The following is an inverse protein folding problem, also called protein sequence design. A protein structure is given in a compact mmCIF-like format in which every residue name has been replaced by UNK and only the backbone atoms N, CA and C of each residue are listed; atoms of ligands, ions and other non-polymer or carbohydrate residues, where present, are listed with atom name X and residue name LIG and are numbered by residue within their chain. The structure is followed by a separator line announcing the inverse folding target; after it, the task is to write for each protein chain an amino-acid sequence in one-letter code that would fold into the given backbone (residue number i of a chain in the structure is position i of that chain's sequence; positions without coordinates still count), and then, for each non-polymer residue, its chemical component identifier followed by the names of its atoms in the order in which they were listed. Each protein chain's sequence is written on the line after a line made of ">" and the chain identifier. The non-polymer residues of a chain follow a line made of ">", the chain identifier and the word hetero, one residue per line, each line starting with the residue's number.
data_IF_928625594753
#
_entry.id   IF_928625594753
#
_cell.length_a   1.000
_cell.length_b   1.000
_cell.length_c   1.000
_cell.angle_alpha   90.00
_cell.angle_beta   90.00
_cell.angle_gamma   90.00
#
_symmetry.space_group_name_H-M   'P 1'
#
loop_
_entity.id
_entity.type
_entity.pdbx_description
1 polymer ?
#
# COMPACT_ATOMS: atom_id res chain seq x y z
N UNK A 1 -23.91 -46.32 -13.40
CA UNK A 1 -22.76 -45.93 -12.88
C UNK A 1 -22.51 -44.18 -14.07
N UNK A 2 -22.57 -42.93 -13.64
CA UNK A 2 -22.38 -42.01 -14.57
C UNK A 2 -20.90 -42.09 -15.00
N UNK A 3 -20.34 -41.87 -15.73
CA UNK A 3 -18.57 -41.69 -15.84
C UNK A 3 -18.44 -40.36 -15.30
N UNK A 4 -17.11 -40.87 -13.89
CA UNK A 4 -16.88 -39.87 -13.05
C UNK A 4 -15.72 -39.08 -14.22
N UNK A 5 -16.30 -37.24 -13.93
CA UNK A 5 -16.12 -36.88 -14.82
C UNK A 5 -14.17 -36.35 -13.73
N UNK A 6 -13.22 -36.39 -14.84
CA UNK A 6 -11.59 -36.43 -14.05
C UNK A 6 -11.68 -34.74 -13.83
N UNK A 7 -12.34 -34.18 -13.27
CA UNK A 7 -12.04 -32.68 -12.72
C UNK A 7 -12.38 -32.60 -11.12
N UNK A 8 -11.32 -31.66 -10.34
CA UNK A 8 -11.12 -31.56 -9.02
C UNK A 8 -11.54 -30.16 -8.54
N UNK A 9 -12.50 -29.57 -7.93
CA UNK A 9 -12.72 -27.90 -7.23
C UNK A 9 -12.18 -28.32 -5.67
N UNK A 10 -10.88 -27.34 -5.27
CA UNK A 10 -10.82 -26.95 -4.25
C UNK A 10 -11.42 -25.77 -3.72
N UNK A 11 -11.87 -25.49 -2.87
CA UNK A 11 -13.10 -24.42 -2.54
C UNK A 11 -12.10 -23.84 -1.37
N UNK A 12 -11.90 -22.60 -1.15
CA UNK A 12 -10.96 -21.83 0.31
C UNK A 12 -11.10 -20.08 0.45
N UNK A 13 -11.15 -19.86 1.49
CA UNK A 13 -10.98 -18.83 1.99
C UNK A 13 -10.03 -17.61 1.15
N UNK A 14 -10.51 -16.76 0.82
CA UNK A 14 -9.23 -15.40 -0.29
C UNK A 14 -7.80 -15.32 1.00
N UNK A 15 -6.83 -15.50 0.31
CA UNK A 15 -5.94 -15.71 1.50
C UNK A 15 -5.81 -13.70 2.33
N UNK A 16 -6.03 -13.05 1.42
CA UNK A 16 -5.80 -11.77 1.79
C UNK A 16 -7.26 -10.96 2.00
N UNK A 17 -8.58 -11.34 1.56
CA UNK A 17 -9.66 -10.83 1.31
C UNK A 17 -10.70 -12.05 2.36
N UNK A 18 -10.84 -11.32 3.66
CA UNK A 18 -11.67 -12.47 4.57
C UNK A 18 -12.86 -13.11 3.94
N UNK A 19 -14.01 -12.26 2.66
CA UNK A 19 -15.55 -12.41 2.94
C UNK A 19 -15.18 -13.32 1.02
N UNK A 20 -14.06 -13.09 0.20
CA UNK A 20 -13.86 -13.69 -0.91
C UNK A 20 -13.85 -15.05 -0.78
N UNK A 21 -13.85 -15.97 -1.67
CA UNK A 21 -13.60 -17.27 -2.03
C UNK A 21 -13.04 -18.03 -2.99
N UNK A 22 -11.89 -18.49 -2.79
CA UNK A 22 -11.30 -19.34 -4.23
C UNK A 22 -11.63 -20.26 -4.28
N UNK A 23 -11.38 -20.70 -6.11
CA UNK A 23 -11.53 -21.74 -6.64
C UNK A 23 -11.10 -22.71 -7.13
N UNK A 24 -9.99 -23.51 -6.55
CA UNK A 24 -8.07 -24.44 -7.22
C UNK A 24 -9.22 -25.32 -8.41
N UNK A 25 -8.66 -25.40 -9.63
CA UNK A 25 -9.17 -26.09 -10.51
C UNK A 25 -7.99 -27.25 -10.89
N UNK A 26 -8.10 -28.85 -10.80
CA UNK A 26 -6.83 -29.54 -11.42
C UNK A 26 -8.06 -30.99 -12.11
N UNK A 27 -7.20 -32.01 -12.59
CA UNK A 27 -7.97 -32.80 -13.51
C UNK A 27 -8.00 -32.58 -15.12
N UNK A 28 -7.94 -33.58 -15.89
CA UNK A 28 -7.66 -33.75 -17.10
C UNK A 28 -8.88 -32.94 -17.85
N UNK A 29 -10.20 -32.89 -17.23
CA UNK A 29 -11.45 -32.49 -17.77
C UNK A 29 -11.85 -30.87 -16.75
N UNK A 30 -10.63 -30.29 -16.00
CA UNK A 30 -10.84 -28.95 -15.39
C UNK A 30 -11.81 -27.78 -16.23
N UNK A 31 -11.92 -27.94 -17.33
CA UNK A 31 -12.68 -26.86 -18.46
C UNK A 31 -13.96 -27.16 -17.67
N UNK A 32 -14.28 -28.55 -17.73
CA UNK A 32 -16.16 -28.76 -17.46
C UNK A 32 -16.32 -27.58 -16.11
N UNK A 33 -15.35 -27.98 -15.19
CA UNK A 33 -15.59 -26.93 -13.44
C UNK A 33 -15.57 -25.65 -13.78
N UNK A 34 -14.79 -24.94 -14.54
CA UNK A 34 -14.16 -23.65 -15.36
C UNK A 34 -15.55 -23.36 -15.75
N UNK A 35 -16.06 -24.15 -16.45
CA UNK A 35 -17.42 -23.19 -17.40
C UNK A 35 -18.50 -23.13 -16.75
N UNK A 36 -18.52 -24.05 -15.99
CA UNK A 36 -19.80 -23.76 -14.34
C UNK A 36 -19.83 -23.09 -13.25
N UNK A 37 -18.64 -22.91 -12.98
CA UNK A 37 -17.88 -21.69 -11.70
C UNK A 37 -17.94 -20.35 -12.61
N UNK A 38 -17.95 -20.34 -14.05
CA UNK A 38 -18.17 -18.67 -14.51
C UNK A 38 -19.60 -18.62 -14.95
N UNK A 39 -20.24 -19.68 -14.85
CA UNK A 39 -21.71 -19.71 -15.48
C UNK A 39 -22.39 -19.26 -13.90
N UNK A 40 -21.85 -19.46 -12.56
CA UNK A 40 -22.28 -18.93 -11.75
C UNK A 40 -21.33 -17.45 -11.41
N UNK A 41 -21.03 -16.98 -12.17
CA UNK A 41 -20.47 -15.60 -11.72
C UNK A 41 -18.86 -15.28 -11.08
N UNK A 42 -18.56 -16.95 -11.11
CA UNK A 42 -16.76 -16.74 -10.62
C UNK A 42 -16.59 -15.71 -11.50
N UNK A 43 -14.99 -15.11 -11.44
CA UNK A 43 -13.99 -14.88 -11.71
C UNK A 43 -12.96 -15.45 -11.78
N UNK A 44 -12.22 -15.29 -13.73
CA UNK A 44 -11.20 -16.24 -13.72
C UNK A 44 -10.05 -15.24 -13.26
N UNK A 45 -9.15 -15.47 -12.50
CA UNK A 45 -7.70 -14.64 -12.08
C UNK A 45 -6.87 -15.43 -12.75
N UNK A 46 -6.83 -16.48 -12.60
CA UNK A 46 -5.58 -17.49 -13.56
C UNK A 46 -6.03 -18.29 -14.44
N UNK A 47 -5.50 -19.38 -14.90
CA UNK A 47 -5.43 -20.11 -16.00
C UNK A 47 -6.74 -21.57 -15.14
N UNK A 48 -5.81 -22.02 -14.08
CA UNK A 48 -6.78 -23.22 -12.81
C UNK A 48 -7.27 -22.32 -11.48
N UNK A 49 -7.83 -21.00 -11.64
CA UNK A 49 -8.10 -20.11 -10.14
C UNK A 49 -9.40 -19.31 -10.95
N UNK A 50 -9.68 -19.35 -10.18
CA UNK A 50 -11.16 -18.59 -10.24
C UNK A 50 -11.60 -18.55 -8.57
N UNK A 51 -11.94 -16.95 -8.80
CA UNK A 51 -12.33 -16.33 -7.52
C UNK A 51 -13.89 -15.74 -7.50
N UNK A 52 -14.89 -15.81 -6.46
CA UNK A 52 -15.73 -15.42 -5.84
C UNK A 52 -15.81 -14.34 -5.22
N UNK A 53 -16.07 -13.28 -5.60
CA UNK A 53 -16.45 -11.69 -4.92
C UNK A 53 -17.14 -10.98 -5.04
N UNK A 54 -18.09 -10.76 -3.79
CA UNK A 54 -19.23 -10.03 -3.94
C UNK A 54 -19.17 -8.77 -3.03
N UNK A 55 -20.33 -7.96 -3.05
CA UNK A 55 -20.51 -6.59 -2.56
C UNK A 55 -21.47 -6.78 -1.42
N UNK A 56 -22.28 -7.92 -1.25
CA UNK A 56 -23.13 -9.00 -0.38
C UNK A 56 -22.83 -9.29 0.79
N UNK A 57 -21.26 -9.71 1.00
CA UNK A 57 -20.48 -10.54 1.27
C UNK A 57 -20.99 -12.24 1.57
N UNK A 58 -22.31 -12.67 0.78
CA UNK A 58 -22.77 -13.83 0.58
C UNK A 58 -21.91 -15.17 -0.11
N UNK A 59 -21.04 -14.47 -0.05
CA UNK A 59 -19.98 -15.82 -0.53
C UNK A 59 -19.77 -16.87 -0.09
N UNK A 60 -20.04 -17.16 1.30
CA UNK A 60 -20.24 -18.47 1.84
C UNK A 60 -20.91 -18.96 1.17
N UNK A 61 -22.20 -18.78 1.29
CA UNK A 61 -23.83 -19.21 0.90
C UNK A 61 -24.03 -19.43 -0.77
N UNK A 62 -22.83 -18.93 -1.80
CA UNK A 62 -22.91 -18.54 -2.94
C UNK A 62 -21.80 -19.82 -3.23
N UNK A 63 -21.21 -20.25 -2.72
CA UNK A 63 -19.81 -20.86 -2.67
C UNK A 63 -19.95 -22.44 -2.22
N UNK A 64 -21.16 -22.83 -0.97
CA UNK A 64 -22.13 -23.98 -0.80
C UNK A 64 -23.04 -24.13 -1.88
N UNK A 65 -23.74 -23.04 -2.56
CA UNK A 65 -24.46 -23.25 -3.49
C UNK A 65 -23.66 -23.81 -5.26
N UNK A 66 -22.55 -23.30 -5.62
CA UNK A 66 -21.99 -23.71 -6.72
C UNK A 66 -21.43 -25.21 -5.78
N UNK A 67 -21.10 -25.49 -4.78
CA UNK A 67 -20.37 -26.82 -4.39
C UNK A 67 -21.07 -27.86 -5.00
N UNK A 68 -22.76 -27.61 -4.48
CA UNK A 68 -23.79 -28.55 -4.53
C UNK A 68 -24.01 -28.82 -6.00
N UNK A 69 -24.11 -28.19 -7.08
CA UNK A 69 -23.83 -27.73 -8.22
C UNK A 69 -22.92 -28.84 -8.95
N UNK A 70 -21.91 -28.43 -8.52
CA UNK A 70 -20.69 -28.85 -9.32
C UNK A 70 -20.69 -30.33 -8.88
N UNK A 71 -20.97 -31.08 -7.50
CA UNK A 71 -21.01 -32.25 -7.20
C UNK A 71 -22.06 -33.30 -7.66
N UNK A 72 -23.01 -32.43 -8.22
CA UNK A 72 -24.40 -33.01 -8.95
C UNK A 72 -24.16 -33.20 -10.46
N UNK A 73 -23.29 -32.37 -10.47
CA UNK A 73 -22.60 -32.98 -12.28
C UNK A 73 -21.34 -34.06 -12.27
N UNK A 74 -21.37 -34.61 -10.75
CA UNK A 74 -20.32 -35.44 -10.85
C UNK A 74 -18.94 -35.09 -10.67
N UNK A 75 -18.22 -33.96 -10.16
CA UNK A 75 -17.33 -33.39 -10.11
C UNK A 75 -16.81 -33.32 -8.41
N UNK A 76 -15.84 -33.71 -8.67
CA UNK A 76 -15.42 -33.98 -7.26
C UNK A 76 -14.84 -32.51 -6.53
N UNK A 77 -15.46 -32.29 -5.26
CA UNK A 77 -15.15 -30.29 -4.76
C UNK A 77 -15.12 -30.77 -3.27
N UNK A 78 -13.86 -30.01 -3.00
CA UNK A 78 -12.81 -30.29 -1.52
C UNK A 78 -13.33 -28.57 -1.16
N UNK A 79 -14.35 -28.81 0.18
CA UNK A 79 -14.12 -28.13 1.21
C UNK A 79 -13.47 -27.43 2.00
N UNK A 80 -12.02 -26.77 2.50
CA UNK A 80 -11.36 -26.26 3.20
C UNK A 80 -12.20 -25.89 4.82
N UNK A 81 -11.51 -26.66 5.97
CA UNK A 81 -12.20 -26.16 7.33
C UNK A 81 -12.56 -24.79 7.50
N UNK A 82 -11.67 -24.03 7.15
CA UNK A 82 -12.14 -22.93 7.23
C UNK A 82 -13.28 -22.03 6.44
N UNK A 83 -13.51 -22.62 5.13
CA UNK A 83 -14.20 -22.10 4.25
C UNK A 83 -15.79 -22.99 4.58
N UNK A 84 -15.51 -23.64 5.53
CA UNK A 84 -17.09 -24.52 5.77
C UNK A 84 -17.01 -24.48 7.33
N UNK A 85 -16.52 -23.84 7.79
CA UNK A 85 -16.62 -22.57 9.03
C UNK A 85 -17.71 -21.48 8.89
N UNK A 86 -16.98 -20.69 7.72
CA UNK A 86 -17.79 -19.48 7.43
C UNK A 86 -18.87 -19.93 6.69
N UNK A 87 -18.89 -21.07 6.13
CA UNK A 87 -20.39 -21.43 5.46
C UNK A 87 -21.29 -21.98 6.15
N UNK A 88 -21.10 -22.73 7.64
CA UNK A 88 -21.70 -22.74 8.36
C UNK A 88 -22.04 -21.62 9.64
N UNK A 89 -21.34 -20.59 9.74
CA UNK A 89 -21.51 -19.31 10.59
C UNK A 89 -23.22 -18.53 10.21
N UNK A 90 -24.19 -18.42 11.18
CA UNK A 90 -25.14 -17.88 10.68
C UNK A 90 -24.95 -16.00 11.23
N UNK A 91 -24.23 -15.51 10.08
CA UNK A 91 -24.27 -14.20 9.97
C UNK A 91 -25.76 -13.40 10.83
N UNK A 92 -25.20 -12.75 12.10
CA UNK A 92 -25.84 -11.84 12.65
C UNK A 92 -25.90 -10.10 11.77
N UNK A 93 -26.85 -9.94 10.65
CA UNK A 93 -26.46 -8.50 10.24
C UNK A 93 -26.90 -7.67 11.04
N UNK A 94 -25.89 -6.79 11.86
CA UNK A 94 -26.21 -6.00 13.25
C UNK A 94 -27.44 -4.72 12.62
N UNK A 95 -27.31 -4.44 11.57
CA UNK A 95 -27.66 -3.48 10.92
C UNK A 95 -28.55 -3.68 9.67
N UNK A 96 -29.26 -4.37 9.12
CA UNK A 96 -30.18 -4.42 8.28
C UNK A 96 -31.39 -3.87 8.85
N UNK A 97 -31.97 -3.11 8.17
CA UNK A 97 -33.15 -1.64 8.38
C UNK A 97 -34.44 -3.24 8.29
N UNK A 98 -35.03 -4.42 8.15
CA UNK A 98 -35.79 -5.11 8.30
C UNK A 98 -35.90 -6.49 8.91
N UNK A 99 -36.19 -6.16 10.01
CA UNK A 99 -36.91 -7.23 10.91
C UNK A 99 -37.30 -8.40 10.57
N UNK A 100 -38.78 -7.46 9.50
CA UNK A 100 -39.86 -8.68 9.13
C UNK A 100 -39.64 -8.80 7.75
N UNK A 101 -38.63 -8.98 7.59
CA UNK A 101 -37.84 -9.64 5.99
C UNK A 101 -37.21 -11.36 6.49
N UNK A 102 -37.41 -12.50 5.94
CA UNK A 102 -36.50 -13.69 5.81
C UNK A 102 -35.31 -13.29 5.10
N UNK A 103 -34.42 -14.60 5.83
CA UNK A 103 -32.93 -14.54 5.37
C UNK A 103 -33.21 -14.83 3.50
N UNK A 104 -34.32 -15.46 3.11
CA UNK A 104 -33.43 -15.58 1.62
C UNK A 104 -34.16 -14.71 1.07
N UNK A 105 -34.98 -13.71 1.47
CA UNK A 105 -35.83 -12.86 1.16
C UNK A 105 -34.53 -11.43 1.10
N UNK A 106 -33.91 -11.47 2.09
CA UNK A 106 -32.69 -10.68 1.95
C UNK A 106 -31.26 -10.83 1.28
N UNK A 107 -31.07 -12.33 1.23
CA UNK A 107 -30.45 -12.41 -0.32
C UNK A 107 -30.64 -12.54 -1.38
N UNK A 108 -32.27 -12.42 -1.76
CA UNK A 108 -32.74 -12.12 -3.18
C UNK A 108 -32.47 -10.60 -3.15
N UNK A 109 -32.98 -9.46 -2.12
CA UNK A 109 -32.84 -8.31 -2.34
C UNK A 109 -30.73 -7.62 -2.72
N UNK A 110 -30.18 -8.87 -1.88
CA UNK A 110 -28.60 -8.21 -1.95
C UNK A 110 -28.09 -8.69 -3.14
N UNK A 111 -28.45 -9.82 -3.56
CA UNK A 111 -28.19 -10.61 -5.00
C UNK A 111 -28.74 -9.81 -6.32
N UNK A 112 -29.64 -8.58 -5.84
CA UNK A 112 -30.44 -7.97 -7.17
C UNK A 112 -29.55 -6.59 -6.83
N UNK A 113 -29.28 -6.10 -6.12
CA UNK A 113 -28.02 -5.01 -5.67
C UNK A 113 -26.46 -5.15 -6.49
N UNK A 114 -25.90 -6.87 -6.18
CA UNK A 114 -24.63 -7.40 -6.91
C UNK A 114 -24.80 -7.63 -7.92
N UNK A 115 -26.24 -7.77 -8.52
CA UNK A 115 -26.35 -7.79 -10.56
C UNK A 115 -26.51 -6.57 -10.47
N UNK A 116 -26.84 -5.26 -10.35
CA UNK A 116 -26.25 -3.62 -10.57
C UNK A 116 -25.40 -3.50 -10.31
N UNK A 117 -24.22 -3.65 -9.33
CA UNK A 117 -22.72 -3.43 -9.71
C UNK A 117 -22.15 -3.89 -10.22
N UNK A 118 -22.45 -5.63 -11.03
CA UNK A 118 -22.13 -6.11 -11.84
C UNK A 118 -22.39 -5.85 -13.68
N UNK A 119 -23.40 -4.93 -13.71
CA UNK A 119 -23.80 -4.46 -14.49
C UNK A 119 -23.38 -3.36 -15.05
N UNK A 120 -22.98 -2.49 -13.85
CA UNK A 120 -21.75 -0.83 -13.83
C UNK A 120 -20.69 -1.42 -13.95
N UNK A 121 -19.98 -2.61 -13.64
CA UNK A 121 -18.69 -2.93 -13.76
C UNK A 121 -18.42 -3.19 -15.44
N UNK A 122 -19.34 -4.27 -15.51
CA UNK A 122 -19.12 -4.75 -17.08
C UNK A 122 -19.75 -3.47 -18.23
N UNK A 123 -20.42 -2.51 -17.56
CA UNK A 123 -20.62 -1.27 -18.62
C UNK A 123 -22.00 -1.56 -19.48
N UNK A 124 -22.52 -2.18 -19.02
CA UNK A 124 -23.86 -3.00 -19.69
C UNK A 124 -25.10 -2.21 -18.92
N UNK A 125 -24.58 -1.09 -17.76
CA UNK A 125 -25.40 -0.14 -17.38
C UNK A 125 -24.69 1.26 -17.26
N UNK A 126 -24.40 1.94 -17.86
CA UNK A 126 -24.15 3.29 -18.19
C UNK A 126 -24.54 4.45 -16.79
N UNK A 127 -23.98 4.52 -15.82
CA UNK A 127 -24.27 5.46 -14.76
C UNK A 127 -24.01 7.10 -15.64
N UNK A 128 -24.89 7.88 -15.86
CA UNK A 128 -25.20 9.54 -16.63
C UNK A 128 -24.72 10.48 -15.35
N UNK A 129 -25.20 10.17 -14.15
CA UNK A 129 -24.96 10.73 -13.01
C UNK A 129 -25.70 10.42 -11.60
N UNK A 130 -24.74 11.01 -10.64
CA UNK A 130 -24.82 10.34 -8.81
C UNK A 130 -25.27 11.88 -8.63
N UNK A 131 -25.89 11.69 -7.36
CA UNK A 131 -26.05 12.46 -6.00
C UNK A 131 -25.98 11.75 -4.46
N UNK A 132 -25.93 12.70 -3.48
CA UNK A 132 -26.46 12.51 -2.32
C UNK A 132 -27.35 12.69 -1.85
N UNK A 133 -28.36 11.71 -1.22
CA UNK A 133 -29.78 12.41 -0.73
C UNK A 133 -29.91 12.89 0.59
N UNK A 134 -28.76 12.70 1.04
CA UNK A 134 -28.47 13.26 2.46
C UNK A 134 -28.46 11.54 3.28
N UNK A 135 -29.05 10.55 2.80
CA UNK A 135 -28.48 9.49 3.58
C UNK A 135 -27.75 8.66 2.83
N UNK A 136 -28.04 8.28 1.30
CA UNK A 136 -27.21 7.24 0.76
C UNK A 136 -26.85 7.64 -0.58
N UNK A 137 -26.15 7.55 -1.09
CA UNK A 137 -26.08 7.35 -2.70
C UNK A 137 -27.24 7.51 -3.87
N UNK A 138 -27.46 8.25 -4.79
CA UNK A 138 -28.67 8.15 -5.99
C UNK A 138 -27.79 8.12 -6.80
N UNK A 139 -27.99 7.43 -7.63
CA UNK A 139 -27.85 7.53 -9.34
C UNK A 139 -28.86 7.54 -10.02
N UNK A 140 -28.38 7.69 -11.46
CA UNK A 140 -29.42 7.63 -12.92
C UNK A 140 -28.56 7.03 -14.15
N UNK A 141 -29.06 5.85 -14.35
CA UNK A 141 -27.81 5.05 -15.42
C UNK A 141 -29.35 4.45 -16.49
N UNK A 142 -27.96 4.15 -17.77
CA UNK A 142 -29.12 3.48 -18.69
C UNK A 142 -28.36 2.24 -18.91
N UNK A 143 -28.98 1.17 -19.21
CA UNK A 143 -29.09 -0.25 -20.05
C UNK A 143 -28.69 -0.03 -21.28
N UNK A 144 -27.68 -0.43 -21.90
CA UNK A 144 -26.90 -0.34 -23.25
C UNK A 144 -27.46 -1.70 -24.02
N UNK A 145 -28.29 -2.50 -23.64
CA UNK A 145 -28.83 -3.48 -24.27
C UNK A 145 -29.95 -2.48 -25.45
N UNK A 146 -30.67 -3.49 -26.93
CA UNK A 146 -31.39 -3.00 -27.42
C UNK A 146 -32.56 -2.14 -27.33
N UNK A 147 -33.25 -2.24 -25.67
CA UNK A 147 -34.14 -1.75 -25.40
C UNK A 147 -33.98 -1.42 -24.15
N UNK A 148 -32.66 -1.18 -23.83
CA UNK A 148 -32.55 -0.86 -22.75
C UNK A 148 -33.68 0.47 -21.73
N UNK A 149 -33.68 0.01 -20.44
CA UNK A 149 -34.82 1.03 -19.68
C UNK A 149 -33.29 2.22 -19.30
N UNK A 150 -33.61 3.33 -18.76
CA UNK A 150 -32.91 4.49 -18.00
C UNK A 150 -33.12 3.92 -16.63
N UNK A 151 -33.11 4.22 -15.66
CA UNK A 151 -32.99 3.42 -13.64
C UNK A 151 -32.59 4.96 -13.69
N UNK A 152 -33.52 4.87 -12.50
CA UNK A 152 -32.59 5.27 -10.97
C UNK A 152 -32.63 4.46 -10.33
N UNK A 153 -30.91 4.65 -9.68
CA UNK A 153 -31.14 4.00 -8.11
C UNK A 153 -30.95 4.93 -7.44
N UNK A 154 -31.38 3.82 -5.70
CA UNK A 154 -31.12 4.35 -4.68
C UNK A 154 -30.20 3.17 -3.26
N UNK A 155 -29.63 3.69 -2.68
CA UNK A 155 -28.66 2.64 -1.95
C UNK A 155 -27.27 2.39 -2.57
N UNK A 156 -26.85 1.80 -1.93
CA UNK A 156 -25.52 1.61 -1.61
C UNK A 156 -24.66 -0.18 -1.11
N UNK A 157 -24.16 -0.54 -1.83
CA UNK A 157 -23.48 -1.75 -1.86
C UNK A 157 -24.72 -2.55 -1.30
N UNK A 158 -24.90 -3.79 -1.12
CA UNK A 158 -26.19 -4.61 -0.86
C UNK A 158 -27.24 -4.14 -0.84
N UNK A 159 -27.81 -2.71 -0.33
CA UNK A 159 -28.77 -1.84 -0.40
C UNK A 159 -29.34 -1.29 -1.66
N UNK A 160 -28.62 -1.31 -2.40
CA UNK A 160 -28.36 -0.98 -3.85
C UNK A 160 -29.83 -1.38 -4.81
N UNK A 161 -30.65 -0.74 -5.09
CA UNK A 161 -31.94 -0.89 -5.95
C UNK A 161 -32.38 0.00 -6.97
N UNK A 162 -32.88 -0.47 -7.91
CA UNK A 162 -33.73 0.18 -8.83
C UNK A 162 -35.08 0.70 -8.05
N UNK A 163 -35.35 1.94 -7.92
CA UNK A 163 -36.39 2.63 -7.56
C UNK A 163 -37.52 3.41 -8.66
N UNK A 164 -37.05 3.67 -9.90
CA UNK A 164 -38.04 3.87 -10.49
C UNK A 164 -37.40 3.52 -11.98
N UNK A 165 -38.37 3.75 -13.48
CA UNK A 165 -37.54 3.03 -14.74
C UNK A 165 -38.16 4.44 -15.56
N UNK A 166 -37.28 4.62 -16.67
CA UNK A 166 -37.94 5.68 -17.47
C UNK A 166 -37.38 5.02 -19.51
N UNK A 167 -38.57 6.02 -20.09
CA UNK A 167 -38.14 5.44 -21.18
C UNK A 167 -37.11 5.89 -22.14
N UNK A 168 -36.56 6.63 -21.43
CA UNK A 168 -35.69 7.48 -22.36
C UNK A 168 -34.28 8.13 -21.72
N UNK A 169 -32.95 8.14 -21.32
CA UNK A 169 -31.95 8.71 -20.68
C UNK A 169 -32.23 10.45 -20.43
N UNK A 170 -32.92 10.93 -21.71
CA UNK A 170 -33.06 12.59 -21.19
C UNK A 170 -34.40 12.76 -20.28
N UNK A 171 -35.27 11.83 -20.16
CA UNK A 171 -36.33 12.11 -18.79
C UNK A 171 -35.49 11.87 -18.06
N UNK A 172 -34.94 10.48 -18.00
CA UNK A 172 -34.41 9.94 -16.65
C UNK A 172 -33.55 11.21 -16.01
N UNK A 173 -32.90 11.97 -16.63
CA UNK A 173 -32.02 13.13 -16.26
C UNK A 173 -32.58 14.23 -15.66
N UNK A 174 -33.81 14.59 -16.47
CA UNK A 174 -34.77 15.67 -16.31
C UNK A 174 -35.16 15.59 -14.82
N UNK A 175 -36.05 14.07 -14.79
CA UNK A 175 -36.18 13.94 -13.37
C UNK A 175 -35.47 13.68 -12.18
N UNK A 176 -33.70 12.91 -12.90
CA UNK A 176 -32.99 13.35 -11.52
C UNK A 176 -32.69 14.83 -10.70
N UNK A 177 -32.54 15.64 -12.38
CA UNK A 177 -32.14 16.76 -11.70
C UNK A 177 -32.85 18.11 -11.20
N UNK A 178 -34.17 17.41 -11.26
CA UNK A 178 -35.41 18.50 -10.39
C UNK A 178 -34.72 18.34 -9.29
N UNK A 179 -34.86 17.04 -8.81
CA UNK A 179 -35.00 16.54 -7.15
C UNK A 179 -33.42 16.49 -6.66
N UNK A 180 -32.30 16.32 -7.45
CA UNK A 180 -30.98 16.41 -6.78
C UNK A 180 -29.91 17.48 -7.37
N UNK A 181 -31.00 18.09 -8.42
CA UNK A 181 -29.78 19.03 -8.76
C UNK A 181 -28.14 19.99 -8.05
N UNK A 182 -28.99 20.35 -7.05
CA UNK A 182 -27.83 20.92 -6.57
C UNK A 182 -26.59 20.18 -5.80
N UNK A 183 -26.68 18.88 -5.55
CA UNK A 183 -25.67 17.71 -5.95
C UNK A 183 -25.00 17.05 -6.86
N UNK A 184 -25.85 17.09 -7.73
CA UNK A 184 -25.49 16.34 -9.11
C UNK A 184 -24.46 16.83 -9.30
N UNK A 185 -23.66 14.98 -9.88
CA UNK A 185 -22.39 14.64 -9.99
C UNK A 185 -22.54 14.02 -11.66
N UNK A 186 -21.70 14.45 -12.61
CA UNK A 186 -22.14 13.79 -13.88
C UNK A 186 -21.14 11.93 -13.40
N UNK A 187 -21.26 11.26 -13.97
CA UNK A 187 -20.87 9.72 -14.04
C UNK A 187 -20.78 8.99 -12.99
N UNK A 188 -20.48 7.87 -12.71
CA UNK A 188 -21.04 7.23 -11.70
C UNK A 188 -20.41 7.42 -10.12
N UNK A 189 -20.76 7.46 -9.30
CA UNK A 189 -20.78 7.95 -7.84
C UNK A 189 -19.19 6.78 -7.34
N UNK A 190 -18.24 7.40 -6.49
CA UNK A 190 -16.70 7.01 -6.28
C UNK A 190 -17.15 5.62 -5.13
N UNK A 191 -16.24 4.70 -5.79
CA UNK A 191 -16.53 3.29 -5.15
C UNK A 191 -16.50 3.56 -3.78
N UNK A 192 -17.63 2.77 -2.90
CA UNK A 192 -17.79 2.01 -1.46
C UNK A 192 -16.30 1.26 -1.14
N UNK A 193 -16.15 1.22 0.37
CA UNK A 193 -14.73 0.95 0.62
C UNK A 193 -15.69 -1.12 0.60
N UNK A 194 -16.61 -1.01 0.31
CA UNK A 194 -17.08 -2.83 -0.36
C UNK A 194 -16.88 -2.75 -1.30
N UNK A 195 -16.86 -2.16 -2.30
CA UNK A 195 -16.70 -1.95 -3.76
C UNK A 195 -15.31 -2.14 -4.19
N UNK A 196 -14.58 -1.48 -3.48
CA UNK A 196 -12.77 -1.42 -3.57
C UNK A 196 -12.59 -2.95 -2.99
N UNK A 197 -13.07 -3.31 -2.02
CA UNK A 197 -12.53 -4.32 -1.59
C UNK A 197 -12.57 -5.62 -2.70
N UNK A 198 -13.87 -5.40 -2.69
CA UNK A 198 -14.83 -6.06 -3.97
C UNK A 198 -13.29 -6.57 -5.16
N UNK A 199 -13.46 -5.12 -5.50
CA UNK A 199 -12.28 -4.64 -6.63
C UNK A 199 -10.49 -5.32 -6.94
N UNK A 200 -10.33 -5.11 -5.68
CA UNK A 200 -9.17 -5.70 -4.71
C UNK A 200 -8.79 -7.00 -4.78
N UNK A 201 -9.76 -8.19 -4.36
CA UNK A 201 -10.15 -9.09 -4.45
C UNK A 201 -10.25 -10.04 -5.41
N UNK A 202 -10.85 -9.07 -6.69
CA UNK A 202 -10.61 -9.72 -7.98
C UNK A 202 -9.08 -9.46 -8.87
N UNK A 203 -8.46 -8.67 -8.72
CA UNK A 203 -6.88 -8.25 -8.83
C UNK A 203 -6.62 -9.90 -8.98
N UNK A 204 -5.62 -9.99 -10.30
CA UNK A 204 -4.58 -11.13 -10.09
C UNK A 204 -4.31 -11.59 -8.82
N UNK A 205 -4.59 -12.86 -8.63
CA UNK A 205 -3.84 -13.61 -7.43
C UNK A 205 -3.28 -13.83 -7.78
N UNK A 206 -1.40 -13.59 -7.52
CA UNK A 206 -0.30 -14.22 -7.48
C UNK A 206 -0.56 -15.38 -6.42
N UNK A 207 -1.26 -16.10 -6.84
CA UNK A 207 -1.44 -17.79 -5.91
C UNK A 207 -0.17 -18.40 -6.58
N UNK A 208 1.10 -18.27 -6.34
CA UNK A 208 2.56 -19.22 -6.22
C UNK A 208 1.51 -20.34 -6.33
N UNK A 209 1.19 -20.82 -7.70
CA UNK A 209 0.83 -22.59 -7.71
C UNK A 209 1.99 -23.08 -7.69
N UNK A 210 1.86 -24.13 -6.76
CA UNK A 210 3.43 -25.15 -6.47
C UNK A 210 3.12 -26.01 -7.72
N UNK A 211 3.99 -25.15 -8.60
CA UNK A 211 5.04 -25.35 -9.41
C UNK A 211 6.31 -25.00 -9.22
N UNK A 212 6.87 -26.15 -8.77
CA UNK A 212 8.61 -25.97 -8.24
C UNK A 212 9.00 -24.82 -9.44
N UNK A 213 9.11 -23.28 -9.37
CA UNK A 213 9.44 -22.65 -9.48
C UNK A 213 11.42 -23.08 -8.85
N UNK A 214 12.30 -22.41 -10.03
CA UNK A 214 13.33 -22.64 -9.82
C UNK A 214 13.91 -21.76 -8.99
N UNK A 215 14.09 -22.19 -7.46
CA UNK A 215 14.09 -22.27 -6.12
C UNK A 215 14.31 -20.49 -6.48
N UNK A 216 13.53 -19.48 -5.74
CA UNK A 216 13.78 -18.27 -5.54
C UNK A 216 14.91 -18.17 -4.98
N UNK A 217 15.90 -17.16 -5.24
CA UNK A 217 17.34 -17.22 -4.36
C UNK A 217 16.47 -16.91 -2.81
N UNK A 218 17.00 -17.91 -1.91
CA UNK A 218 16.44 -17.78 -0.28
C UNK A 218 16.47 -15.74 -0.12
N UNK A 219 15.46 -14.88 0.73
CA UNK A 219 16.14 -14.14 1.50
C UNK A 219 17.83 -14.13 2.32
N UNK A 220 18.60 -13.33 1.54
CA UNK A 220 19.59 -13.24 2.76
C UNK A 220 19.60 -12.90 3.94
N UNK A 221 20.31 -13.36 4.56
CA UNK A 221 20.08 -12.48 5.97
C UNK A 221 21.42 -12.06 5.86
N UNK A 222 21.41 -10.22 6.08
CA UNK A 222 22.14 -9.45 6.19
C UNK A 222 22.12 -8.60 7.33
N UNK A 223 23.61 -8.11 7.57
CA UNK A 223 23.07 -6.39 8.37
C UNK A 223 22.12 -5.80 8.13
N UNK A 224 21.52 -5.13 9.22
CA UNK A 224 20.60 -4.10 9.17
C UNK A 224 20.75 -3.14 7.98
N UNK A 225 22.00 -2.76 8.34
CA UNK A 225 22.25 -1.55 7.01
C UNK A 225 22.48 -1.89 5.28
N UNK A 226 22.66 -3.28 5.16
CA UNK A 226 22.72 -3.97 3.88
C UNK A 226 21.01 -4.01 3.32
N UNK A 227 19.72 -4.23 4.08
CA UNK A 227 18.73 -4.88 4.63
C UNK A 227 17.98 -4.07 3.37
N UNK A 228 17.08 -4.89 2.83
CA UNK A 228 16.27 -4.02 1.92
C UNK A 228 15.28 -2.67 2.93
N UNK A 229 14.60 -1.80 1.63
CA UNK A 229 13.82 -1.13 2.47
C UNK A 229 12.49 -1.65 3.03
N UNK A 230 12.10 -2.58 2.18
CA UNK A 230 11.04 -3.62 2.65
C UNK A 230 9.87 -2.45 2.11
N UNK A 231 8.51 -2.58 2.65
CA UNK A 231 7.00 -1.95 2.32
C UNK A 231 7.05 -0.54 3.65
N UNK A 232 7.31 0.33 3.33
CA UNK A 232 7.70 1.58 4.44
C UNK A 232 6.00 2.00 4.71
N UNK A 233 5.02 1.65 3.82
CA UNK A 233 4.00 1.91 4.25
C UNK A 233 2.63 0.98 4.88
N UNK A 234 3.31 -0.43 4.91
CA UNK A 234 2.71 -1.42 5.60
C UNK A 234 3.24 -1.04 6.99
N UNK A 235 4.97 -0.47 7.10
CA UNK A 235 5.25 -0.59 8.64
C UNK A 235 4.79 0.48 9.43
N UNK A 236 4.52 1.65 8.93
CA UNK A 236 3.51 2.84 9.37
C UNK A 236 2.22 2.20 9.62
N UNK A 237 1.44 1.43 8.81
CA UNK A 237 0.22 0.98 8.82
C UNK A 237 0.36 0.14 10.29
N UNK A 238 1.07 -0.53 10.43
CA UNK A 238 1.00 -1.97 11.20
C UNK A 238 1.58 -1.70 12.72
N UNK A 239 2.26 0.14 12.91
CA UNK A 239 2.81 0.62 13.77
C UNK A 239 1.64 1.34 14.09
N UNK A 240 0.54 2.30 13.43
CA UNK A 240 -0.41 2.65 13.85
C UNK A 240 -1.51 1.87 14.33
N UNK A 241 -1.92 1.19 13.56
CA UNK A 241 -2.84 -0.52 14.08
C UNK A 241 -2.31 -0.93 15.74
N UNK A 242 -1.07 -0.70 15.83
CA UNK A 242 -0.76 -1.22 16.87
C UNK A 242 -0.69 -0.34 18.57
N UNK A 243 -1.02 1.01 18.36
CA UNK A 243 -0.80 1.91 18.90
C UNK A 243 -1.57 2.81 18.98
N UNK A 244 -2.75 2.99 19.57
CA UNK A 244 -4.16 3.80 19.70
C UNK A 244 -3.73 5.03 20.36
N UNK A 245 -2.55 5.34 20.70
CA UNK A 245 -2.61 6.62 21.09
C UNK A 245 -2.21 8.07 19.42
N UNK A 246 -1.39 6.94 18.45
CA UNK A 246 -1.64 7.53 17.43
C UNK A 246 -2.90 7.95 16.37
N UNK A 247 -2.69 8.71 15.83
CA UNK A 247 -4.24 9.20 14.82
C UNK A 247 -3.53 9.16 13.37
N UNK A 248 -4.35 8.37 12.65
CA UNK A 248 -2.94 8.36 11.33
C UNK A 248 -4.31 9.61 10.14
N UNK A 249 -3.84 10.70 9.52
CA UNK A 249 -4.44 11.95 9.18
C UNK A 249 -3.71 11.58 6.91
N UNK A 250 -4.34 11.05 6.26
CA UNK A 250 -3.73 11.22 4.86
C UNK A 250 -4.61 12.83 4.10
N UNK A 251 -3.18 13.52 3.16
CA UNK A 251 -3.66 14.93 2.54
C UNK A 251 -4.36 14.10 1.42
N UNK A 252 -5.19 15.45 1.16
CA UNK A 252 -6.05 15.02 -0.12
C UNK A 252 -5.46 14.38 -1.36
N UNK A 253 -4.32 14.60 -1.61
CA UNK A 253 -3.43 13.93 -2.54
C UNK A 253 -3.08 12.90 -2.56
N UNK A 254 -2.99 12.44 -1.10
CA UNK A 254 -2.67 11.02 -0.91
C UNK A 254 -0.97 10.41 -0.95
N UNK A 255 -0.66 11.27 -1.58
CA UNK A 255 0.95 11.50 -2.13
C UNK A 255 1.94 11.82 -0.36
N UNK A 256 0.81 11.86 0.78
CA UNK A 256 1.59 12.09 2.32
C UNK A 256 0.67 11.26 3.46
N UNK A 257 1.37 10.76 4.07
CA UNK A 257 0.68 10.24 5.68
C UNK A 257 0.95 11.09 6.76
N UNK A 258 0.41 11.52 7.58
CA UNK A 258 0.97 11.66 8.73
C UNK A 258 0.28 11.08 10.28
N UNK A 259 0.93 10.63 10.85
CA UNK A 259 0.82 9.76 12.33
C UNK A 259 1.18 11.09 13.27
N UNK A 260 0.48 11.36 13.88
CA UNK A 260 0.36 12.39 15.06
C UNK A 260 -0.53 11.40 16.79
N UNK A 261 0.65 11.48 17.49
CA UNK A 261 0.10 10.91 18.71
C UNK A 261 -0.45 12.13 19.36
N UNK A 262 -1.37 11.26 20.06
CA UNK A 262 -2.74 12.32 21.24
C UNK A 262 -2.30 13.51 21.96
N UNK A 263 -0.88 13.65 22.40
CA UNK A 263 -0.06 14.81 22.84
C UNK A 263 -0.41 16.16 21.91
N UNK A 264 -0.28 15.44 20.57
CA UNK A 264 0.05 16.53 19.35
C UNK A 264 1.65 17.21 19.52
N UNK A 265 2.31 16.55 20.14
CA UNK A 265 3.64 17.20 20.19
C UNK A 265 4.72 16.39 19.78
N UNK A 266 4.53 15.45 18.90
CA UNK A 266 4.72 13.94 18.44
C UNK A 266 4.11 13.91 16.37
N UNK A 267 4.52 13.77 15.21
CA UNK A 267 4.16 13.77 14.41
C UNK A 267 5.55 12.65 13.63
N UNK A 268 4.74 11.94 12.71
CA UNK A 268 5.52 11.48 11.72
C UNK A 268 4.92 11.82 10.69
N UNK A 269 5.46 12.51 9.65
CA UNK A 269 5.69 12.32 8.22
C UNK A 269 6.35 11.35 7.14
N UNK A 270 5.27 10.60 6.33
CA UNK A 270 5.75 9.90 5.29
C UNK A 270 5.32 10.32 4.06
N UNK A 271 6.09 11.00 3.06
CA UNK A 271 5.97 10.85 1.99
C UNK A 271 5.95 9.55 0.80
N UNK A 272 4.89 9.31 0.13
CA UNK A 272 4.62 8.26 -0.84
C UNK A 272 5.59 8.53 -2.20
N UNK A 273 5.52 7.39 -2.64
CA UNK A 273 6.14 7.10 -4.04
C UNK A 273 7.56 7.83 -4.29
N UNK A 274 7.96 8.53 -2.39
CA UNK A 274 9.16 9.61 -2.88
C UNK A 274 10.85 8.54 -3.69
N UNK A 275 11.37 8.78 -4.70
CA UNK A 275 13.21 8.28 -4.87
C UNK A 275 13.38 7.87 -3.56
N UNK A 276 14.21 7.11 -4.13
CA UNK A 276 14.87 5.88 -3.01
C UNK A 276 16.24 6.71 -2.03
N UNK A 277 16.52 7.44 -2.65
CA UNK A 277 17.91 9.06 -2.54
C UNK A 277 17.31 9.82 -1.56
N UNK A 278 15.86 10.40 -1.54
CA UNK A 278 14.85 11.90 -1.25
C UNK A 278 14.61 11.04 0.36
N UNK A 279 14.28 12.11 0.76
CA UNK A 279 13.99 12.02 2.18
C UNK A 279 12.15 12.01 2.05
N UNK A 280 11.79 10.53 2.98
CA UNK A 280 11.00 9.80 2.55
C UNK A 280 9.65 9.84 3.89
N UNK A 281 10.94 9.96 4.83
CA UNK A 281 9.91 10.15 6.73
C UNK A 281 10.73 11.28 7.26
N UNK A 282 9.78 12.10 7.67
CA UNK A 282 9.91 12.99 8.75
C UNK A 282 9.38 12.62 9.80
N UNK A 283 10.07 12.62 11.06
CA UNK A 283 9.63 12.39 12.19
C UNK A 283 9.99 13.69 13.33
N UNK A 284 9.01 14.66 13.88
CA UNK A 284 9.42 15.55 14.16
C UNK A 284 8.61 15.82 15.53
N UNK A 285 9.76 16.38 17.24
CA UNK A 285 8.80 16.98 18.32
C UNK A 285 8.59 17.87 18.81
N UNK A 286 7.49 18.86 18.78
CA UNK A 286 7.29 19.66 19.66
C UNK A 286 6.89 20.10 21.34
N UNK A 287 7.94 21.41 21.66
CA UNK A 287 7.38 21.76 23.04
C UNK A 287 5.83 21.45 23.32
N UNK A 288 5.11 22.49 22.51
CA UNK A 288 3.67 22.13 22.52
C UNK A 288 3.73 22.23 21.43
N UNK A 289 2.06 21.46 21.48
CA UNK A 289 1.35 21.57 20.22
C UNK A 289 1.26 22.77 18.72
N UNK A 290 1.76 23.80 19.48
CA UNK A 290 1.54 25.36 18.36
C UNK A 290 3.41 25.95 18.65
N UNK A 291 3.97 24.89 19.54
CA UNK A 291 5.58 25.44 19.63
C UNK A 291 6.27 24.84 18.28
N UNK A 292 7.71 25.99 17.66
CA UNK A 292 8.55 25.43 16.70
C UNK A 292 9.10 24.21 17.12
N UNK A 293 9.85 23.29 16.07
CA UNK A 293 9.84 21.92 16.37
C UNK A 293 11.02 21.98 17.38
N UNK A 294 10.83 21.47 18.19
CA UNK A 294 12.02 20.93 19.55
C UNK A 294 13.48 20.26 18.70
N UNK A 295 13.03 19.39 17.67
CA UNK A 295 14.17 18.41 17.19
C UNK A 295 13.05 17.51 15.92
N UNK A 296 14.11 17.26 14.51
CA UNK A 296 13.52 16.66 13.78
C UNK A 296 14.89 15.47 13.12
N UNK A 297 14.27 14.17 12.42
CA UNK A 297 14.71 13.48 12.20
C UNK A 297 14.32 13.50 10.81
N UNK A 298 14.88 12.61 9.85
CA UNK A 298 14.81 12.50 8.63
C UNK A 298 14.82 11.09 7.86
N UNK A 299 14.29 10.63 7.12
CA UNK A 299 15.05 8.98 6.94
C UNK A 299 14.63 9.25 5.11
N UNK A 300 15.30 8.80 4.28
CA UNK A 300 15.35 8.48 2.74
C UNK A 300 14.73 6.85 2.26
N UNK A 301 14.12 7.41 1.53
CA UNK A 301 12.87 6.40 1.15
C UNK A 301 13.72 4.62 0.71
N UNK A 302 15.24 4.85 0.60
CA UNK A 302 16.05 3.72 0.95
C UNK A 302 16.06 2.59 2.24
N UNK A 303 16.09 3.78 3.15
CA UNK A 303 16.27 2.93 4.99
C UNK A 303 15.64 1.61 4.76
N UNK A 304 16.54 1.30 5.54
CA UNK A 304 16.25 -0.48 5.47
C UNK A 304 15.10 -0.69 6.47
N UNK A 305 13.97 -2.06 6.08
CA UNK A 305 12.89 -1.83 7.17
C UNK A 305 13.31 -2.05 8.43
N UNK A 306 14.83 -2.77 8.95
CA UNK A 306 14.84 -2.72 10.42
C UNK A 306 14.98 -1.64 11.36
N UNK A 307 15.76 -0.36 10.49
CA UNK A 307 16.28 0.44 11.25
C UNK A 307 14.88 1.31 11.65
N UNK A 308 13.71 1.41 10.43
CA UNK A 308 12.63 2.10 10.76
C UNK A 308 11.80 1.46 11.50
N UNK A 309 11.89 0.29 11.88
CA UNK A 309 11.31 -0.72 12.79
C UNK A 309 11.79 -0.35 14.32
N UNK A 310 12.90 0.04 14.43
CA UNK A 310 13.81 0.58 15.91
C UNK A 310 13.05 1.68 15.90
N UNK A 311 13.08 2.46 15.02
CA UNK A 311 12.61 4.44 14.98
C UNK A 311 11.42 4.07 15.14
N UNK A 312 10.42 3.12 14.86
CA UNK A 312 8.98 3.44 15.33
C UNK A 312 8.85 2.82 16.62
N UNK A 313 9.51 1.19 17.22
CA UNK A 313 9.32 1.01 18.61
C UNK A 313 10.24 1.93 19.58
N UNK A 314 11.02 2.76 19.39
CA UNK A 314 11.48 4.14 20.08
C UNK A 314 10.39 4.76 20.37
N UNK A 315 9.70 5.17 19.24
CA UNK A 315 8.50 6.28 19.77
C UNK A 315 6.86 6.21 19.89
N UNK A 316 6.97 4.43 20.24
CA UNK A 316 5.89 3.32 20.92
C UNK A 316 6.25 3.58 22.52
N UNK A 317 7.43 3.56 22.62
CA UNK A 317 7.80 3.47 24.37
C UNK A 317 7.78 4.54 25.29
N UNK A 318 7.53 5.53 24.27
CA UNK A 318 7.43 6.70 24.94
C UNK A 318 8.68 7.61 26.20
N UNK A 319 9.66 7.09 25.73
CA UNK A 319 10.70 7.36 26.44
C UNK A 319 11.39 8.19 25.93
N UNK A 320 12.03 9.89 26.56
CA UNK A 320 12.53 10.27 26.01
C UNK A 320 12.57 11.19 24.88
N UNK A 321 11.18 11.61 24.78
CA UNK A 321 10.61 13.12 24.08
C UNK A 321 9.88 14.39 24.62
N UNK A 322 9.98 13.69 26.06
CA UNK A 322 9.69 14.50 27.46
C UNK A 322 11.04 15.49 27.93
N UNK A 323 11.90 14.92 27.22
CA UNK A 323 12.98 15.75 27.45
C UNK A 323 13.19 17.38 27.61
N UNK A 324 12.82 18.06 28.54
CA UNK A 324 13.31 19.67 28.84
C UNK A 324 14.23 20.24 28.03
N UNK A 325 13.83 21.21 26.76
CA UNK A 325 15.09 21.79 26.29
C UNK A 325 16.57 22.43 26.51
N UNK A 326 16.74 21.99 27.52
CA UNK A 326 17.69 23.12 28.20
C UNK A 326 19.27 22.42 28.40
N UNK A 327 19.91 21.67 27.48
CA UNK A 327 21.10 21.18 27.37
C UNK A 327 21.77 21.09 25.56
N UNK A 328 22.32 21.52 24.94
CA UNK A 328 22.95 21.49 23.85
C UNK A 328 23.34 20.25 24.24
N UNK A 329 24.24 19.23 22.84
CA UNK A 329 24.41 18.11 22.80
C UNK A 329 26.08 18.13 23.39
N UNK A 330 25.96 17.60 24.62
CA UNK A 330 27.54 17.26 25.62
C UNK A 330 28.09 16.29 24.77
N UNK A 331 29.18 16.36 25.90
CA UNK A 331 30.33 14.79 24.84
C UNK A 331 29.88 13.37 26.09
N UNK A 332 29.10 13.64 26.89
CA UNK A 332 28.23 12.08 27.79
C UNK A 332 27.18 11.78 26.62
N UNK A 333 26.65 12.86 26.02
CA UNK A 333 25.18 12.56 25.20
C UNK A 333 25.79 11.73 24.03
N UNK A 334 27.20 12.14 22.94
CA UNK A 334 27.47 11.82 22.27
C UNK A 334 28.03 10.42 22.80
N UNK A 335 29.02 10.13 23.35
CA UNK A 335 29.36 8.64 24.15
C UNK A 335 27.89 7.33 24.12
N UNK A 336 27.16 8.28 24.94
CA UNK A 336 25.77 7.53 25.03
C UNK A 336 25.67 6.84 23.48
N UNK A 337 25.09 7.58 22.74
CA UNK A 337 24.51 7.75 21.77
C UNK A 337 25.61 6.83 20.85
N UNK A 338 26.47 6.47 20.90
CA UNK A 338 27.44 6.18 20.16
C UNK A 338 28.06 4.53 20.74
N UNK A 339 27.80 4.16 22.31
CA UNK A 339 28.42 3.19 22.76
C UNK A 339 28.15 2.01 22.10
N UNK A 340 27.05 1.98 21.82
CA UNK A 340 26.49 0.56 20.92
C UNK A 340 27.79 0.47 20.22
N UNK A 341 28.13 1.29 18.67
CA UNK A 341 29.06 1.31 17.84
C UNK A 341 30.34 0.51 18.24
N UNK A 342 30.82 1.69 19.30
CA UNK A 342 31.98 1.09 20.44
C UNK A 342 32.18 -0.22 20.59
N UNK A 343 31.15 -0.91 21.33
CA UNK A 343 30.88 -2.29 21.81
C UNK A 343 30.84 -3.62 20.85
N UNK A 344 30.17 -3.18 19.48
CA UNK A 344 30.57 -3.84 18.39
C UNK A 344 31.39 -3.45 17.57
N UNK A 345 32.78 -2.83 18.52
CA UNK A 345 34.31 -2.48 17.94
C UNK A 345 34.11 -1.68 16.71
N UNK A 346 33.61 -0.96 16.10
CA UNK A 346 33.69 -0.15 15.45
C UNK A 346 34.61 0.90 16.04
N UNK A 347 35.39 1.97 14.78
CA UNK A 347 36.08 2.53 15.22
C UNK A 347 35.75 4.06 15.00
N UNK A 348 36.03 5.18 15.66
CA UNK A 348 36.02 6.08 15.70
C UNK A 348 37.22 7.06 15.13
N UNK A 349 37.01 8.16 13.90
CA UNK A 349 37.92 8.96 13.47
C UNK A 349 37.62 10.50 13.88
N UNK A 350 38.19 11.13 14.44
CA UNK A 350 38.22 13.21 14.09
C UNK A 350 38.99 13.54 13.19
N UNK A 351 37.90 14.00 12.50
CA UNK A 351 38.13 14.67 10.97
C UNK A 351 37.63 16.08 11.42
N UNK A 352 38.54 17.25 11.49
CA UNK A 352 38.27 18.69 11.60
C UNK A 352 36.77 18.47 12.85
N UNK A 353 35.91 18.82 11.65
CA UNK A 353 34.23 19.47 12.50
C UNK A 353 33.58 17.93 12.88
N UNK A 354 33.92 16.76 12.47
CA UNK A 354 33.19 15.78 11.99
C UNK A 354 33.67 14.43 13.01
N UNK A 355 32.88 13.79 13.80
CA UNK A 355 33.49 12.62 14.30
C UNK A 355 32.89 11.47 13.84
N UNK A 356 33.37 10.41 13.10
CA UNK A 356 33.00 9.76 12.31
C UNK A 356 33.25 7.84 13.12
N UNK A 357 32.18 7.06 12.92
CA UNK A 357 32.03 5.55 13.89
C UNK A 357 32.10 4.89 12.23
N UNK A 358 32.86 4.36 11.81
CA UNK A 358 32.91 3.27 10.82
C UNK A 358 32.59 1.97 10.94
N UNK A 359 31.68 0.72 10.32
CA UNK A 359 31.37 -0.75 10.56
C UNK A 359 33.25 -0.98 9.94
N UNK A 360 33.44 -2.31 10.35
CA UNK A 360 34.73 -2.48 10.13
C UNK A 360 34.73 -2.66 8.74
N UNK A 361 34.09 -2.93 7.97
CA UNK A 361 33.85 -2.93 6.41
C UNK A 361 34.32 -1.72 5.34
N UNK A 362 33.69 -0.80 6.49
CA UNK A 362 33.31 0.79 6.29
C UNK A 362 32.27 1.34 5.07
N UNK A 363 31.64 0.52 4.70
CA UNK A 363 30.28 0.52 3.90
C UNK A 363 28.92 0.73 4.76
N UNK A 364 28.66 1.58 6.03
CA UNK A 364 28.55 2.19 7.22
C UNK A 364 28.77 2.71 8.00
N UNK A 365 28.16 3.66 8.86
CA UNK A 365 28.42 4.73 9.73
C UNK A 365 27.65 5.41 10.54
N UNK A 366 28.19 6.16 11.28
CA UNK A 366 27.26 7.23 12.39
C UNK A 366 28.53 8.55 12.05
N UNK A 367 27.70 9.63 11.98
CA UNK A 367 28.87 10.55 11.95
C UNK A 367 28.04 11.80 12.51
N UNK A 368 28.97 12.40 13.35
CA UNK A 368 28.56 13.79 14.36
C UNK A 368 29.33 14.63 13.93
N UNK A 369 28.35 15.78 13.84
CA UNK A 369 28.76 17.27 13.47
C UNK A 369 29.01 18.07 14.67
N UNK A 370 30.35 18.34 15.86
CA UNK A 370 30.72 19.17 16.33
C UNK A 370 29.99 20.42 16.31
N UNK A 371 30.62 21.13 15.16
CA UNK A 371 30.12 22.57 14.62
C UNK A 371 29.04 22.96 14.78
N UNK A 372 28.07 22.08 14.12
CA UNK A 372 26.32 22.58 13.74
C UNK A 372 25.71 21.83 15.24
N UNK A 373 25.89 21.39 15.92
CA UNK A 373 26.15 20.78 17.53
C UNK A 373 26.39 22.05 18.33
N UNK A 374 27.16 23.09 18.02
CA UNK A 374 27.42 24.40 18.72
C UNK A 374 26.67 25.26 18.32
N UNK A 375 25.70 25.10 16.85
CA UNK A 375 24.98 26.28 16.63
C UNK A 375 23.68 25.52 15.94
N UNK A 376 22.80 25.21 17.22
CA UNK A 376 21.60 24.56 17.00
C UNK A 376 20.38 25.62 16.24
N UNK A 377 20.52 26.56 15.92
CA UNK A 377 19.48 27.63 15.75
C UNK A 377 19.02 27.93 14.38
N UNK A 378 19.38 25.99 13.69
CA UNK A 378 19.09 26.25 12.33
C UNK A 378 18.24 24.45 12.13
N UNK A 379 17.82 23.92 12.75
CA UNK A 379 17.78 22.68 12.59
C UNK A 379 18.39 21.77 11.11
N UNK A 380 19.62 21.76 11.08
CA UNK A 380 20.36 21.16 10.42
C UNK A 380 20.71 19.91 10.80
N UNK A 381 21.20 19.35 10.25
CA UNK A 381 21.43 17.90 10.54
C UNK A 381 22.84 17.63 11.36
N UNK A 382 22.48 17.39 12.67
CA UNK A 382 24.05 17.04 13.23
C UNK A 382 24.40 15.91 13.42
N UNK A 383 23.60 14.95 13.21
CA UNK A 383 23.79 13.54 13.15
C UNK A 383 23.68 13.01 12.30
N UNK A 384 24.08 12.29 11.44
CA UNK A 384 24.32 11.35 9.90
C UNK A 384 24.65 9.58 10.32
N UNK A 385 23.11 8.95 10.47
CA UNK A 385 23.49 7.63 10.10
C UNK A 385 23.54 7.44 8.49
N UNK A 386 24.19 6.50 8.31
CA UNK A 386 24.08 5.57 6.69
C UNK A 386 24.87 4.82 6.50
N UNK A 387 24.56 4.43 5.22
CA UNK A 387 25.16 3.43 4.50
C UNK A 387 25.47 3.70 3.01
N UNK A 388 26.19 2.90 2.29
CA UNK A 388 26.91 3.24 1.21
C UNK A 388 28.38 3.28 0.72
N UNK A 389 28.49 4.35 0.04
CA UNK A 389 30.29 4.99 -0.31
C UNK A 389 30.52 5.60 0.58
N UNK A 390 29.88 5.74 1.22
CA UNK A 390 30.14 7.50 2.40
C UNK A 390 28.95 8.18 2.39
N UNK A 391 28.81 9.74 3.72
CA UNK A 391 28.44 9.98 4.17
C UNK A 391 27.44 11.22 2.98
N UNK A 392 28.73 11.55 2.13
CA UNK A 392 28.25 13.12 1.22
C UNK A 392 27.55 11.98 0.12
N UNK A 393 27.52 10.67 0.22
CA UNK A 393 26.73 9.83 -1.35
C UNK A 393 25.90 8.56 -0.94
N UNK A 394 25.37 8.55 0.69
CA UNK A 394 24.81 7.73 0.69
C UNK A 394 23.63 6.54 -0.55
N UNK A 395 23.78 5.26 0.24
CA UNK A 395 22.66 4.44 -0.40
C UNK A 395 21.72 4.92 0.01
N UNK A 396 21.50 5.07 1.81
CA UNK A 396 20.38 5.42 2.48
C UNK A 396 21.02 5.98 3.58
N UNK A 397 20.28 7.30 4.13
CA UNK A 397 20.53 7.65 5.06
C UNK A 397 19.22 8.28 6.25
N UNK A 398 19.61 8.49 7.31
CA UNK A 398 18.69 8.56 8.25
C UNK A 398 19.85 9.85 9.03
N UNK A 399 19.23 11.32 9.08
CA UNK A 399 19.66 12.57 9.55
C UNK A 399 18.87 13.06 10.68
N UNK A 400 19.88 13.55 11.70
CA UNK A 400 18.96 13.98 13.00
C UNK A 400 19.70 15.57 13.47
N UNK A 401 18.19 16.10 14.19
CA UNK A 401 19.04 17.39 14.49
C UNK A 401 19.84 17.22 15.86
N UNK A 402 19.93 18.70 16.31
CA UNK A 402 21.11 18.41 17.63
C UNK A 402 20.41 17.70 19.26
N UNK A 403 19.11 18.34 18.79
CA UNK A 403 18.15 18.03 20.03
C UNK A 403 17.91 16.60 20.08
N UNK A 404 18.12 15.76 19.36
CA UNK A 404 17.25 14.51 18.95
C UNK A 404 18.06 13.58 20.36
N UNK A 405 16.92 12.77 20.68
CA UNK A 405 16.86 12.09 22.10
C UNK A 405 18.11 11.20 21.89
N UNK A 406 19.08 10.89 22.79
CA UNK A 406 20.08 10.31 22.95
C UNK A 406 19.82 8.65 23.13
N UNK A 407 18.86 8.56 23.59
CA UNK A 407 17.74 7.21 23.84
C UNK A 407 17.65 6.48 22.38
N UNK A 408 17.39 7.52 21.29
CA UNK A 408 16.93 7.12 20.30
C UNK A 408 17.64 6.68 19.54
N UNK A 409 19.00 7.84 19.25
CA UNK A 409 20.30 8.27 18.85
C UNK A 409 21.35 6.52 19.26
N UNK A 410 21.31 5.78 20.30
CA UNK A 410 22.12 4.72 20.69
C UNK A 410 20.86 3.68 19.96
N UNK A 411 19.51 3.81 19.57
CA UNK A 411 18.95 2.39 19.53
C UNK A 411 19.09 2.17 18.04
N UNK A 412 19.13 3.43 17.19
CA UNK A 412 19.58 3.55 16.02
C UNK A 412 20.69 2.85 15.80
N UNK A 413 22.04 3.43 16.62
CA UNK A 413 22.97 2.14 16.73
C UNK A 413 23.28 1.49 16.29
N UNK A 414 22.55 0.31 17.72
CA UNK A 414 22.33 -0.73 18.25
C UNK A 414 21.51 -1.36 16.83
N UNK A 415 20.48 -0.97 16.31
CA UNK A 415 20.01 -1.49 15.19
C UNK A 415 20.68 -1.81 14.08
N UNK A 416 21.75 -0.66 13.94
CA UNK A 416 23.20 -0.38 12.44
C UNK A 416 24.21 -1.48 13.06
N UNK A 417 24.31 -1.71 14.08
CA UNK A 417 25.32 -2.80 14.43
C UNK A 417 25.06 -4.00 14.63
N UNK A 418 24.27 -4.35 15.16
CA UNK A 418 23.62 -5.51 15.40
C UNK A 418 22.08 -6.42 14.85
N UNK A 419 21.43 -5.78 14.26
CA UNK A 419 20.35 -6.12 14.22
C UNK A 419 20.89 -6.89 12.46
N UNK A 420 19.52 -7.49 12.12
CA UNK A 420 20.03 -7.79 10.58
C UNK A 420 18.61 -7.83 10.16
N UNK A 421 18.57 -7.50 8.61
CA UNK A 421 17.32 -7.62 7.69
C UNK A 421 17.31 -8.55 7.02
N UNK A 422 16.19 -8.84 5.91
CA UNK A 422 16.35 -9.73 4.83
C UNK A 422 16.68 -8.84 3.23
N UNK A 423 17.57 -9.45 2.45
CA UNK A 423 17.57 -8.64 0.91
C UNK A 423 17.62 -10.03 0.32
N UNK A 424 16.83 -9.36 -0.56
CA UNK A 424 16.66 -10.25 -1.97
C UNK A 424 17.45 -9.93 -2.80
N UNK A 425 18.28 -10.79 -3.18
CA UNK A 425 19.45 -10.90 -4.39
C UNK A 425 18.96 -10.30 -5.52
N UNK A 426 19.03 -9.07 -6.08
CA UNK A 426 18.79 -8.26 -7.50
C UNK A 426 19.28 -9.28 -8.26
N UNK A 427 18.53 -10.15 -8.97
CA UNK A 427 18.68 -10.93 -10.45
C UNK A 427 19.10 -9.78 -11.48
N UNK A 428 20.42 -9.82 -11.38
CA UNK A 428 20.76 -9.02 -11.97
C UNK A 428 19.96 -8.25 -13.20
N UNK A 429 19.34 -7.20 -13.81
CA UNK A 429 19.32 -7.16 -14.68
C UNK A 429 20.51 -6.75 -15.56
N UNK A 430 20.49 -7.64 -17.11
CA UNK A 430 21.58 -7.36 -17.96
C UNK A 430 21.28 -5.61 -18.41
N UNK A 431 22.70 -5.31 -18.11
CA UNK A 431 23.24 -3.91 -18.23
C UNK A 431 22.56 -3.53 -19.56
N UNK A 432 21.27 -3.35 -19.43
CA UNK A 432 21.30 -2.01 -20.82
C UNK A 432 22.07 -1.19 -21.42
N UNK A 433 23.30 -1.18 -21.64
CA UNK A 433 24.51 -0.30 -22.71
C UNK A 433 23.40 0.25 -23.66
N UNK A 434 22.76 1.40 -22.90
CA UNK A 434 22.92 2.58 -24.31
C UNK A 434 24.00 3.08 -24.32
N UNK A 435 25.02 2.30 -25.23
CA UNK A 435 25.90 3.54 -26.15
C UNK A 435 25.00 4.06 -27.24
N UNK A 436 24.58 5.51 -26.26
CA UNK A 436 24.90 6.51 -27.27
C UNK A 436 26.02 7.05 -26.73
N UNK A 437 26.89 7.10 -28.11
CA UNK A 437 28.01 7.85 -27.97
C UNK A 437 27.41 8.86 -28.79
N UNK A 438 27.33 9.89 -28.01
CA UNK A 438 26.89 11.22 -28.60
C UNK A 438 28.19 12.07 -28.69
N UNK A 439 29.32 11.73 -29.84
CA UNK A 439 30.37 12.81 -30.36
C UNK A 439 30.10 13.93 -30.11
N UNK A 440 30.68 14.71 -29.67
CA UNK A 440 30.25 16.75 -30.16
C UNK A 440 30.61 16.68 -31.52
N UNK A 441 29.58 17.37 -32.24
CA UNK A 441 30.23 17.94 -33.89
C UNK A 441 31.49 18.77 -33.58
N UNK A 442 32.27 17.94 -34.49
CA UNK A 442 33.97 18.52 -35.24
C UNK A 442 32.92 20.36 -36.07
N UNK A 443 33.33 21.25 -35.04
CA UNK A 443 33.06 22.48 -36.06
C UNK A 443 33.72 22.68 -37.83
N UNK A 444 33.14 22.98 -38.77
CA UNK A 444 34.24 23.04 -40.16
C UNK A 444 35.41 24.29 -39.92
N UNK A 445 36.04 23.45 -39.96
CA UNK A 445 37.38 24.52 -40.05
C UNK A 445 36.95 25.75 -41.38
N UNK A 446 37.02 26.86 -41.61
CA UNK A 446 37.07 27.75 -42.61
C UNK A 446 38.30 27.68 -43.28
N UNK A 447 38.35 27.32 -44.60
CA UNK A 447 39.42 26.94 -45.43
C UNK A 447 39.55 28.78 -45.81
N UNK A 448 40.57 29.56 -45.39
CA UNK A 448 40.99 30.36 -46.08
C UNK A 448 41.15 30.27 -47.45
N UNK A 449 40.80 31.15 -48.40
CA UNK A 449 40.97 30.97 -49.77
C UNK A 449 42.45 31.97 -50.07
N UNK A 450 43.44 31.55 -50.61
CA UNK A 450 44.31 33.23 -51.61
C UNK A 450 43.71 34.16 -51.91
N UNK A 451 44.35 35.21 -51.64
CA UNK A 451 44.12 36.34 -52.14
C UNK A 451 44.96 36.38 -53.99
N UNK A 452 43.78 37.15 -54.51
CA UNK A 452 44.62 38.02 -56.31
C UNK A 452 43.84 39.22 -56.19
N UNK A 453 43.97 40.44 -55.65
CA UNK A 453 44.88 41.58 -56.56
C UNK A 453 44.04 42.92 -57.08
N UNK A 454 44.18 43.86 -56.83
CA UNK A 454 44.13 45.17 -57.55
C UNK A 454 43.26 45.35 -58.50
N UNK A 455 42.64 46.41 -58.40
CA UNK A 455 42.81 47.90 -58.86
C UNK A 455 41.61 48.84 -58.58
N UNK A 456 41.17 50.10 -58.59
CA UNK A 456 41.98 51.31 -58.62
C UNK A 456 41.43 52.18 -57.47
#
# INVERSE_FOLDING_TARGET
>A
MTPTIDAHVRLDTHPTHPSAVTAVLTGTQAHVAHLSLEAADWIVVADNLLVLVRIDHEEPYWAKDAAKHLSADGITVEITPRLQEAMDEEWTWANYPMPWCTRSEIREVSNQAQKIHDDIRHGQLLIHAHAHDGHTTVAVGTYLHRNGKSVYLHGEDHLRQVTDTFGSPAGALLAFEKVHGAEMRPGPAPLTDTERAAAEARAPLSLTAVKAEPARPEPEIVPAYLADAGDHDALLDAFIDSHSEWEKWRTWSDETTHAIHESQTLRIERVHETPAHETAWTVAAYETPVSDRMWVLTATGATPAPMLEELLNHLAEGDGWDAAISAPVDEKMVTVATQPLSDAGWKHTVDGRWIRWKSPTGDAGVQFDAFTAQHPSHNLATWTVWAGPGPGRPTWAVTASPHTPSSLLADLSEALAHKTGTRHPQTGTPERRTSLVTSPPVTPAVAATPAASRTR
#
